data_IF_423390818653
#
_entry.id   IF_423390818653
#
_cell.length_a   1.000
_cell.length_b   1.000
_cell.length_c   1.000
_cell.angle_alpha   90.00
_cell.angle_beta   90.00
_cell.angle_gamma   90.00
#
_symmetry.space_group_name_H-M   'P 1'
#
loop_
_entity.id
_entity.type
_entity.pdbx_description
1 polymer ?
#
# COMPACT_ATOMS: atom_id res chain seq x y z
N UNK A 1 20.17 -18.31 77.05
CA UNK A 1 19.21 -18.23 76.00
C UNK A 1 19.04 -16.72 76.11
N UNK A 2 18.76 -16.19 74.41
CA UNK A 2 19.02 -14.62 74.02
C UNK A 2 20.26 -14.59 73.79
N UNK A 3 20.62 -14.51 72.30
CA UNK A 3 21.17 -13.56 71.40
C UNK A 3 21.60 -14.12 70.21
N UNK A 4 20.30 -14.07 69.14
CA UNK A 4 19.96 -14.16 67.77
C UNK A 4 19.50 -13.43 67.74
N UNK A 5 18.72 -12.94 66.41
CA UNK A 5 18.29 -12.16 65.37
C UNK A 5 17.90 -10.60 65.55
N UNK A 6 19.28 -9.82 65.95
CA UNK A 6 19.54 -8.37 65.52
C UNK A 6 20.37 -8.24 64.66
N UNK A 7 20.66 -8.66 63.36
CA UNK A 7 21.10 -8.17 62.04
C UNK A 7 20.50 -8.54 60.63
N UNK A 8 19.89 -9.24 60.14
CA UNK A 8 19.54 -9.89 58.83
C UNK A 8 18.22 -9.11 58.66
N UNK A 9 17.63 -8.38 59.30
CA UNK A 9 16.44 -7.60 59.17
C UNK A 9 17.23 -5.90 58.49
N UNK A 10 18.08 -5.44 59.33
CA UNK A 10 18.84 -4.30 58.66
C UNK A 10 19.59 -4.34 57.06
N UNK A 11 20.13 -5.47 56.88
CA UNK A 11 20.67 -5.25 55.26
C UNK A 11 19.29 -5.68 54.50
N UNK A 12 18.63 -6.50 54.82
CA UNK A 12 17.26 -6.66 53.87
C UNK A 12 17.06 -5.14 53.89
N UNK A 13 16.42 -4.39 54.62
CA UNK A 13 15.84 -3.27 54.40
C UNK A 13 16.87 -2.38 54.05
N UNK A 14 17.60 -2.45 53.91
CA UNK A 14 19.15 -1.21 53.32
C UNK A 14 19.18 -1.64 51.49
N UNK A 15 19.26 -3.02 51.24
CA UNK A 15 18.53 -3.75 49.95
C UNK A 15 17.50 -3.59 49.60
N UNK A 16 16.32 -3.29 50.14
CA UNK A 16 15.27 -2.85 49.43
C UNK A 16 15.08 -1.43 48.85
N UNK A 17 15.70 -0.35 49.94
CA UNK A 17 15.55 0.53 49.97
C UNK A 17 17.01 1.41 48.19
N UNK A 18 17.98 0.48 48.16
CA UNK A 18 18.90 0.71 47.38
C UNK A 18 17.86 0.16 45.82
N UNK A 19 17.35 -0.76 46.15
CA UNK A 19 16.36 -1.53 45.50
C UNK A 19 15.53 -0.62 44.55
N UNK A 20 14.39 0.26 45.71
CA UNK A 20 13.64 1.27 45.20
C UNK A 20 13.95 2.34 44.71
N UNK A 21 15.26 3.00 45.09
CA UNK A 21 16.25 4.29 44.41
C UNK A 21 16.80 4.25 43.22
N UNK A 22 17.15 2.71 42.73
CA UNK A 22 17.91 2.34 41.66
C UNK A 22 16.05 2.59 40.54
N UNK A 23 14.98 1.64 41.03
CA UNK A 23 13.95 1.94 40.43
C UNK A 23 13.13 2.80 39.78
N UNK A 24 13.49 4.04 41.03
CA UNK A 24 12.96 5.45 41.00
C UNK A 24 13.92 6.17 39.82
N UNK A 25 14.92 5.75 39.93
CA UNK A 25 16.21 6.48 38.93
C UNK A 25 16.25 6.08 37.34
N UNK A 26 15.58 4.87 37.52
CA UNK A 26 15.32 4.21 35.73
C UNK A 26 13.71 5.21 35.26
N UNK A 27 12.95 5.68 35.50
CA UNK A 27 12.13 6.65 35.38
C UNK A 27 13.05 8.01 34.78
N UNK A 28 13.87 8.23 34.38
CA UNK A 28 14.79 9.02 33.57
C UNK A 28 13.78 9.42 32.22
N UNK A 29 12.77 10.11 32.21
CA UNK A 29 12.11 10.15 30.97
C UNK A 29 13.04 10.68 29.83
N UNK A 30 12.87 10.29 28.49
CA UNK A 30 13.47 10.64 27.51
C UNK A 30 12.40 11.32 27.19
N UNK A 31 13.08 12.84 27.40
CA UNK A 31 12.16 14.30 27.25
C UNK A 31 12.32 14.50 25.44
N UNK A 32 10.63 13.78 25.23
CA UNK A 32 10.13 13.81 24.05
C UNK A 32 10.54 15.41 23.66
N UNK A 33 10.78 15.08 22.49
CA UNK A 33 11.03 17.46 22.20
C UNK A 33 10.16 17.55 21.51
N UNK A 34 9.18 17.58 22.57
CA UNK A 34 7.47 18.53 22.32
C UNK A 34 7.82 20.11 21.76
N UNK A 35 7.92 19.95 20.29
CA UNK A 35 7.89 21.18 19.69
C UNK A 35 6.31 21.89 19.55
N UNK A 36 5.87 22.83 20.63
CA UNK A 36 4.90 23.09 20.77
C UNK A 36 4.33 23.99 19.15
N UNK A 37 5.19 24.59 18.48
CA UNK A 37 4.95 25.49 17.40
C UNK A 37 4.93 24.19 15.89
N UNK A 38 5.16 22.66 16.29
CA UNK A 38 5.00 21.71 15.36
C UNK A 38 3.36 21.30 14.92
N UNK A 39 3.48 21.78 13.27
CA UNK A 39 2.29 21.53 12.69
C UNK A 39 1.76 19.91 13.30
N UNK A 40 2.66 19.08 13.48
CA UNK A 40 2.32 17.57 13.49
C UNK A 40 2.12 17.28 15.40
N UNK A 41 2.17 18.55 16.13
CA UNK A 41 1.60 18.13 17.26
C UNK A 41 3.06 18.15 18.41
N UNK A 42 3.67 18.00 17.97
CA UNK A 42 5.51 18.35 18.75
C UNK A 42 6.21 16.66 18.59
N UNK A 43 5.44 15.86 18.13
CA UNK A 43 6.15 14.60 18.25
C UNK A 43 6.98 14.23 17.13
N UNK A 44 8.95 14.20 16.91
CA UNK A 44 9.44 14.42 15.46
C UNK A 44 9.06 13.03 14.62
N UNK A 45 8.90 13.01 13.47
CA UNK A 45 8.87 12.05 12.56
C UNK A 45 10.36 11.42 12.48
N UNK A 46 10.07 10.15 12.23
CA UNK A 46 11.47 9.38 11.75
C UNK A 46 12.36 9.07 12.95
N UNK A 47 12.22 9.66 14.36
CA UNK A 47 12.95 9.04 15.42
C UNK A 47 12.09 8.06 16.36
N UNK A 48 12.89 6.82 16.25
CA UNK A 48 12.68 5.53 16.74
C UNK A 48 12.86 6.07 18.41
N UNK A 49 11.69 5.85 19.03
CA UNK A 49 11.85 5.99 20.52
C UNK A 49 10.82 4.89 21.18
N UNK A 50 10.76 4.56 22.21
CA UNK A 50 10.65 3.31 23.21
C UNK A 50 9.22 3.79 24.09
N UNK A 51 9.49 4.67 24.39
CA UNK A 51 8.09 5.80 24.74
C UNK A 51 7.09 6.01 23.83
N UNK A 52 7.13 6.20 22.74
CA UNK A 52 6.37 6.83 21.53
C UNK A 52 5.84 5.27 20.76
N UNK A 53 7.32 5.29 20.02
CA UNK A 53 6.71 4.63 18.51
C UNK A 53 8.14 4.18 18.40
N UNK A 54 8.97 2.44 18.09
CA UNK A 54 9.89 2.34 18.25
C UNK A 54 9.37 1.54 16.47
N UNK A 55 8.74 1.19 16.13
CA UNK A 55 7.83 0.44 15.26
C UNK A 55 7.75 -1.68 15.51
N UNK A 56 7.84 -1.35 16.84
CA UNK A 56 7.60 -2.93 17.45
C UNK A 56 7.17 -3.33 18.52
N UNK A 57 7.01 -2.46 19.30
CA UNK A 57 6.13 -2.96 20.57
C UNK A 57 4.91 -1.52 20.80
N UNK A 58 3.43 -2.38 20.87
CA UNK A 58 2.23 -2.01 20.82
C UNK A 58 1.62 -1.97 19.37
N UNK A 59 1.85 -2.61 18.60
CA UNK A 59 1.69 -2.72 17.24
C UNK A 59 0.19 -2.94 17.30
N UNK A 60 -0.28 -4.02 18.25
CA UNK A 60 -1.06 -4.74 18.06
C UNK A 60 -2.46 -3.37 18.08
N UNK A 61 -1.92 -2.49 18.43
CA UNK A 61 -3.52 -1.12 18.80
C UNK A 61 -3.34 -1.18 17.39
N UNK A 62 -2.78 -0.86 16.36
CA UNK A 62 -3.28 -0.98 15.18
C UNK A 62 -3.61 -1.97 14.55
N UNK A 63 -3.06 -3.21 14.74
CA UNK A 63 -2.90 -4.59 13.91
C UNK A 63 -2.12 -5.31 15.01
N UNK A 64 -2.80 -6.21 15.03
CA UNK A 64 -2.42 -7.74 15.59
C UNK A 64 -2.11 -8.85 14.23
N UNK A 65 -0.81 -8.80 14.70
CA UNK A 65 0.10 -9.75 13.63
C UNK A 65 0.44 -11.14 13.82
N UNK A 66 -0.47 -11.36 14.36
CA UNK A 66 -1.11 -12.97 14.68
C UNK A 66 -2.06 -13.35 14.14
N UNK A 67 -3.06 -12.03 13.53
CA UNK A 67 -5.06 -12.29 13.11
C UNK A 67 -3.99 -12.16 11.67
N UNK A 68 -5.38 -13.07 10.89
CA UNK A 68 -5.20 -13.16 9.43
C UNK A 68 -5.74 -12.47 8.72
N UNK A 69 -6.93 -12.15 9.68
CA UNK A 69 -8.32 -11.68 8.97
C UNK A 69 -8.18 -10.29 8.17
N UNK A 70 -7.31 -9.46 8.36
CA UNK A 70 -7.36 -8.75 7.18
C UNK A 70 -7.00 -8.83 6.25
N UNK A 71 -6.02 -9.69 5.79
CA UNK A 71 -5.55 -10.40 4.41
C UNK A 71 -6.30 -11.88 4.13
N UNK A 72 -7.07 -12.38 4.72
CA UNK A 72 -8.04 -13.81 4.45
C UNK A 72 -9.16 -13.54 3.94
N UNK A 73 -9.26 -14.34 2.37
CA UNK A 73 -10.08 -14.10 1.75
C UNK A 73 -11.51 -15.05 2.12
N UNK A 74 -12.21 -15.06 2.73
CA UNK A 74 -13.28 -15.67 3.19
C UNK A 74 -14.50 -16.24 2.17
N UNK A 75 -14.72 -14.75 1.12
CA UNK A 75 -15.72 -15.19 0.34
C UNK A 75 -15.03 -15.72 -1.18
N UNK A 76 -15.69 -16.09 -1.93
CA UNK A 76 -15.40 -16.83 -2.86
C UNK A 76 -14.72 -15.26 -3.83
N UNK A 77 -14.13 -15.51 -4.70
CA UNK A 77 -13.80 -14.28 -5.60
C UNK A 77 -15.41 -13.54 -6.23
N UNK A 78 -15.42 -12.57 -5.94
CA UNK A 78 -16.59 -12.13 -6.08
C UNK A 78 -16.58 -12.07 -7.98
N UNK A 79 -17.57 -12.26 -8.68
CA UNK A 79 -17.78 -12.17 -10.23
C UNK A 79 -17.92 -10.95 -10.16
N UNK A 80 -17.78 -9.54 -10.12
CA UNK A 80 -18.60 -8.04 -9.98
C UNK A 80 -17.08 -7.89 -10.71
N UNK A 81 -16.13 -8.27 -11.18
CA UNK A 81 -14.98 -8.23 -12.20
C UNK A 81 -15.72 -8.15 -14.15
N UNK A 82 -16.91 -8.15 -13.74
CA UNK A 82 -17.42 -8.56 -15.10
C UNK A 82 -17.88 -6.68 -15.71
N UNK A 83 -17.77 -5.87 -14.65
CA UNK A 83 -18.21 -4.54 -15.14
C UNK A 83 -17.15 -3.37 -14.53
N UNK A 84 -16.61 -3.26 -15.06
CA UNK A 84 -15.78 -2.19 -15.09
C UNK A 84 -16.41 -0.84 -14.53
N UNK A 85 -16.14 -0.39 -13.53
CA UNK A 85 -16.12 0.34 -12.22
C UNK A 85 -15.38 1.45 -11.73
N UNK A 86 -15.15 2.62 -11.92
CA UNK A 86 -14.34 3.34 -11.05
C UNK A 86 -14.60 4.61 -10.41
N UNK A 87 -14.02 5.26 -9.44
CA UNK A 87 -14.05 6.68 -9.39
C UNK A 87 -12.84 7.10 -8.85
N UNK A 88 -13.11 8.53 -8.87
CA UNK A 88 -11.95 9.08 -8.58
C UNK A 88 -12.46 10.54 -7.63
N UNK A 89 -12.09 10.38 -6.15
CA UNK A 89 -12.18 11.93 -5.40
C UNK A 89 -10.87 12.33 -4.54
N UNK A 90 -10.87 13.92 -4.52
CA UNK A 90 -9.83 14.72 -3.91
C UNK A 90 -10.77 15.34 -3.02
N UNK A 91 -10.47 14.55 -1.80
CA UNK A 91 -10.55 15.89 -0.49
C UNK A 91 -10.19 17.44 -0.52
N UNK A 92 -11.24 18.24 -0.39
CA UNK A 92 -11.02 19.41 -0.55
C UNK A 92 -9.95 20.69 0.48
N UNK A 93 -10.16 19.53 1.60
CA UNK A 93 -9.00 20.21 2.93
C UNK A 93 -8.37 18.67 3.43
N UNK A 94 -7.00 18.31 3.70
CA UNK A 94 -6.79 17.75 4.27
C UNK A 94 -6.65 17.67 5.67
N UNK A 95 -7.07 16.40 6.38
CA UNK A 95 -6.78 16.36 7.77
C UNK A 95 -5.82 16.73 8.53
N UNK A 96 -5.62 17.77 9.47
CA UNK A 96 -4.20 17.30 10.18
C UNK A 96 -3.34 16.33 10.37
N UNK A 97 -1.91 16.41 10.30
CA UNK A 97 -0.90 15.30 9.96
C UNK A 97 -0.38 15.10 11.25
N UNK A 98 -1.25 14.89 12.91
CA UNK A 98 -0.86 15.01 13.73
C UNK A 98 -0.23 13.29 13.78
N UNK A 99 0.95 13.38 14.69
CA UNK A 99 2.25 12.24 15.18
C UNK A 99 0.98 11.79 16.11
N UNK A 100 0.85 10.41 16.79
CA UNK A 100 0.42 10.05 17.38
C UNK A 100 1.17 9.29 18.34
N UNK A 101 1.97 8.71 19.81
CA UNK A 101 2.47 8.26 20.19
C UNK A 101 1.49 7.04 20.53
N UNK A 102 1.91 5.18 20.56
CA UNK A 102 1.21 4.65 21.61
C UNK A 102 1.65 4.58 22.67
N UNK A 103 0.90 4.22 23.52
CA UNK A 103 -0.43 3.50 23.45
C UNK A 103 -2.08 3.55 22.65
N UNK A 104 -1.65 5.02 22.23
CA UNK A 104 -3.15 5.99 21.88
C UNK A 104 -3.47 5.26 20.71
N UNK A 105 -4.73 4.97 20.59
CA UNK A 105 -4.98 4.34 19.32
C UNK A 105 -5.94 5.75 18.33
N UNK A 106 -5.57 5.55 16.86
CA UNK A 106 -5.90 6.46 16.42
C UNK A 106 -7.22 6.00 15.51
N UNK A 107 -8.17 6.93 15.57
CA UNK A 107 -9.50 6.16 14.53
C UNK A 107 -9.79 7.78 13.57
N UNK A 108 -10.13 6.73 12.24
CA UNK A 108 -10.30 7.15 10.89
C UNK A 108 -12.37 7.56 10.58
N UNK A 109 -12.45 8.28 9.98
CA UNK A 109 -14.09 8.44 9.66
C UNK A 109 -13.98 7.60 8.57
N UNK A 110 -13.24 7.78 7.92
CA UNK A 110 -13.61 6.65 6.29
C UNK A 110 -12.89 6.06 6.53
N UNK A 111 -13.34 4.67 5.76
CA UNK A 111 -12.43 3.54 5.33
C UNK A 111 -11.09 3.55 4.91
N UNK A 112 -11.20 4.80 3.59
CA UNK A 112 -9.94 4.92 3.02
C UNK A 112 -9.53 6.41 3.47
N UNK A 113 -8.73 6.35 4.66
CA UNK A 113 -8.05 7.65 4.61
C UNK A 113 -7.13 7.81 3.78
N UNK A 114 -6.87 9.43 3.42
CA UNK A 114 -5.57 10.06 2.95
C UNK A 114 -4.86 10.92 3.60
N UNK A 115 -5.21 11.47 4.61
CA UNK A 115 -4.55 12.53 5.05
C UNK A 115 -5.20 12.37 6.59
N UNK A 116 -4.58 13.40 7.64
CA UNK A 116 -5.37 13.04 9.27
C UNK A 116 -3.82 12.34 9.93
N UNK A 117 -4.03 12.50 11.14
CA UNK A 117 -3.31 11.99 12.26
C UNK A 117 -3.13 10.38 11.73
N UNK A 118 -1.53 10.44 12.15
CA UNK A 118 -0.66 8.50 11.95
C UNK A 118 0.65 8.42 12.77
N UNK A 119 0.96 7.31 12.59
CA UNK A 119 2.09 7.08 13.39
C UNK A 119 3.84 7.86 12.99
N UNK A 120 4.69 8.19 13.56
CA UNK A 120 5.79 8.89 13.55
C UNK A 120 6.55 8.24 12.59
N UNK A 121 6.97 6.74 12.78
CA UNK A 121 7.06 6.36 12.11
C UNK A 121 6.90 5.86 10.86
N UNK A 122 6.98 6.32 9.36
CA UNK A 122 6.58 5.42 8.47
C UNK A 122 7.04 3.84 7.92
N UNK A 123 6.46 3.40 6.96
CA UNK A 123 6.60 1.81 6.81
C UNK A 123 7.74 2.24 5.60
N UNK A 124 8.81 1.20 5.84
CA UNK A 124 9.40 0.86 4.66
C UNK A 124 9.14 0.93 3.33
N UNK A 125 9.22 1.22 2.34
CA UNK A 125 8.26 1.62 0.42
C UNK A 125 8.30 -0.43 0.35
N UNK A 126 7.13 -0.63 0.00
CA UNK A 126 7.13 -2.14 -1.05
C UNK A 126 5.62 -2.26 -0.11
N UNK A 127 6.25 -3.90 -0.58
CA UNK A 127 4.47 -4.94 -0.27
C UNK A 127 4.51 -5.47 1.03
N UNK A 128 3.29 -5.46 1.84
CA UNK A 128 2.98 -6.39 2.81
C UNK A 128 1.90 -7.16 2.69
N UNK A 129 2.14 -8.00 3.46
CA UNK A 129 1.47 -8.98 4.23
C UNK A 129 0.24 -8.17 4.46
N UNK A 130 0.22 -7.05 5.40
CA UNK A 130 -1.14 -6.05 5.28
C UNK A 130 -0.16 -4.96 6.53
N UNK A 131 -0.90 -4.17 5.66
CA UNK A 131 -0.32 -2.61 6.10
C UNK A 131 -1.48 -1.94 6.91
N UNK A 132 -1.52 -1.19 8.16
CA UNK A 132 -2.61 -0.60 8.57
C UNK A 132 -2.81 0.93 8.41
N UNK A 133 -3.60 1.51 8.38
CA UNK A 133 -3.57 3.07 7.83
C UNK A 133 -3.03 3.89 8.93
N UNK A 134 -3.02 4.12 9.99
CA UNK A 134 -1.76 4.69 10.63
C UNK A 134 -0.57 4.69 10.43
N UNK A 135 -0.08 3.65 9.83
CA UNK A 135 1.29 3.82 8.94
C UNK A 135 1.79 4.22 7.66
N UNK A 136 0.34 3.91 6.45
CA UNK A 136 0.36 4.09 5.37
C UNK A 136 0.19 5.83 4.88
N UNK A 137 -0.67 6.53 6.02
CA UNK A 137 -1.14 7.52 6.17
C UNK A 137 0.30 8.98 5.65
N UNK A 138 0.86 8.35 6.60
CA UNK A 138 2.40 8.84 6.75
C UNK A 138 3.15 9.01 5.51
N UNK A 139 2.71 8.10 4.63
CA UNK A 139 3.65 7.64 3.39
C UNK A 139 3.14 8.41 2.45
N UNK A 140 1.69 9.12 2.99
CA UNK A 140 1.47 9.84 1.46
C UNK A 140 1.39 10.87 1.71
N UNK A 141 1.83 11.52 3.07
CA UNK A 141 1.97 12.88 3.57
C UNK A 141 3.64 12.88 2.97
N UNK A 142 4.27 12.05 2.76
CA UNK A 142 5.82 12.06 2.10
C UNK A 142 5.89 11.87 0.03
N UNK A 143 3.95 11.99 -0.16
CA UNK A 143 4.20 11.77 -1.40
C UNK A 143 4.11 10.62 -2.46
N UNK A 144 4.11 9.60 -1.24
CA UNK A 144 4.13 8.17 -2.13
C UNK A 144 2.72 7.40 -2.22
N UNK A 145 2.71 6.53 -2.71
CA UNK A 145 0.95 6.18 -3.71
C UNK A 145 1.12 4.87 -2.69
N UNK A 146 0.22 4.59 -2.33
CA UNK A 146 -0.63 3.12 -1.30
C UNK A 146 -1.52 2.68 -2.20
N UNK A 147 -1.10 1.50 -2.66
CA UNK A 147 -2.05 0.06 -3.81
C UNK A 147 -3.07 -0.55 -2.62
N UNK A 148 -4.00 -0.65 -2.25
CA UNK A 148 -4.60 -1.51 -1.82
C UNK A 148 -5.58 -2.49 -2.85
N UNK A 149 -5.72 -3.66 -2.44
CA UNK A 149 -6.34 -4.61 -3.38
C UNK A 149 -7.00 -5.16 -2.36
N UNK A 150 -8.71 -5.79 -2.55
CA UNK A 150 -9.27 -6.51 -2.07
C UNK A 150 -8.70 -8.58 -1.74
N UNK A 151 -8.51 -8.59 -0.69
CA UNK A 151 -7.86 -9.86 -0.75
C UNK A 151 -8.65 -11.36 -1.10
N UNK A 152 -9.74 -11.19 -1.68
CA UNK A 152 -10.97 -11.52 -2.90
C UNK A 152 -10.55 -11.44 -4.62
N UNK A 153 -10.27 -10.28 -4.59
CA UNK A 153 -9.96 -10.30 -6.22
C UNK A 153 -9.20 -11.30 -6.87
N UNK A 154 -9.90 -11.16 -8.11
CA UNK A 154 -9.38 -12.15 -8.87
C UNK A 154 -7.32 -12.04 -8.83
N UNK A 155 -6.83 -13.16 -8.59
CA UNK A 155 -5.14 -13.42 -8.86
C UNK A 155 -4.51 -12.73 -9.73
N UNK A 156 -5.06 -13.03 -11.23
CA UNK A 156 -4.62 -12.38 -12.25
C UNK A 156 -4.54 -10.78 -12.34
N UNK A 157 -5.46 -10.32 -12.16
CA UNK A 157 -6.06 -8.67 -12.02
C UNK A 157 -5.29 -8.33 -10.55
N UNK A 158 -4.68 -9.29 -9.22
CA UNK A 158 -4.12 -8.49 -8.60
C UNK A 158 -2.44 -8.41 -9.06
N UNK A 159 -1.72 -9.53 -9.66
CA UNK A 159 -0.60 -9.23 -10.26
C UNK A 159 -0.11 -8.28 -10.97
N UNK A 160 -2.01 -8.29 -12.16
CA UNK A 160 -1.05 -7.08 -13.17
C UNK A 160 -1.14 -5.51 -12.17
N UNK A 161 -1.88 -5.20 -10.69
CA UNK A 161 -1.99 -4.20 -10.15
C UNK A 161 -0.92 -3.98 -9.31
N UNK A 162 0.08 -5.13 -8.86
CA UNK A 162 0.96 -5.21 -8.52
C UNK A 162 2.44 -5.10 -9.15
N UNK A 163 2.17 -5.68 -10.66
CA UNK A 163 3.16 -4.67 -11.97
C UNK A 163 3.42 -3.65 -12.11
N UNK A 164 2.39 -2.91 -11.78
CA UNK A 164 1.93 -1.33 -12.01
C UNK A 164 2.49 -0.10 -10.75
N UNK A 165 2.32 -1.11 -9.46
CA UNK A 165 3.27 -0.72 -8.18
C UNK A 165 4.43 -0.63 -8.12
N UNK A 166 5.28 -1.80 -8.73
CA UNK A 166 6.87 -2.02 -8.73
C UNK A 166 7.43 -1.55 -9.81
N UNK A 167 6.78 -1.01 -10.86
CA UNK A 167 7.08 -0.79 -12.31
C UNK A 167 7.20 1.13 -12.66
N UNK A 168 6.05 1.55 -11.51
CA UNK A 168 5.97 2.98 -11.58
C UNK A 168 6.63 4.10 -10.73
N UNK A 169 6.86 3.82 -9.54
CA UNK A 169 7.92 4.37 -8.68
C UNK A 169 8.70 3.61 -7.38
N UNK A 170 9.56 4.06 -6.86
CA UNK A 170 10.00 3.58 -5.98
C UNK A 170 9.04 3.43 -4.32
N UNK A 171 8.73 5.17 -4.08
CA UNK A 171 7.77 5.67 -2.92
C UNK A 171 6.24 4.29 -3.19
N UNK A 172 6.41 2.96 -3.06
CA UNK A 172 4.98 2.71 -3.32
C UNK A 172 4.75 1.43 -1.56
N UNK A 173 3.71 1.63 -1.59
CA UNK A 173 3.09 0.68 -0.18
C UNK A 173 2.06 0.25 -1.29
N UNK A 174 2.04 -1.52 -0.99
CA UNK A 174 1.33 -2.20 -1.15
C UNK A 174 0.79 -3.22 -0.36
N UNK A 175 -0.61 -3.20 0.12
CA UNK A 175 -1.76 -3.88 0.93
C UNK A 175 -2.54 -4.44 0.87
N UNK A 176 -2.96 -5.85 0.83
CA UNK A 176 -4.49 -6.32 1.22
C UNK A 176 -5.26 -5.41 1.78
N UNK A 177 -6.45 -4.84 1.90
CA UNK A 177 -7.29 -4.23 2.23
C UNK A 177 -9.21 -4.77 2.48
N UNK A 178 -9.97 -5.36 3.15
CA UNK A 178 -10.95 -5.48 3.33
C UNK A 178 -12.17 -4.48 2.58
N UNK A 179 -11.73 -3.31 3.61
CA UNK A 179 -12.58 -1.94 3.53
C UNK A 179 -12.88 -1.23 2.66
N UNK A 180 -12.76 -1.83 1.33
CA UNK A 180 -12.68 -1.01 -0.29
C UNK A 180 -14.08 -1.20 -0.09
N UNK A 181 -14.89 0.07 -1.03
CA UNK A 181 -16.15 -0.12 -0.76
C UNK A 181 -16.68 -1.20 -1.87
N UNK A 182 -17.89 -1.10 -1.95
CA UNK A 182 -18.63 -2.68 -2.13
C UNK A 182 -18.61 -2.46 -3.91
N UNK A 183 -18.25 -3.89 -4.53
CA UNK A 183 -17.93 -3.79 -5.99
C UNK A 183 -17.05 -3.43 -6.21
N UNK A 184 -15.77 -2.42 -5.77
CA UNK A 184 -14.26 -2.34 -5.72
C UNK A 184 -13.83 -3.07 -5.05
N UNK A 185 -12.20 -3.70 -6.15
CA UNK A 185 -11.48 -4.28 -5.52
C UNK A 185 -9.65 -4.15 -5.58
N UNK A 186 -9.97 -2.93 -6.45
CA UNK A 186 -8.33 -1.97 -5.93
C UNK A 186 -8.51 -0.75 -5.25
N UNK A 187 -7.83 -0.10 -5.27
CA UNK A 187 -7.74 1.73 -4.93
C UNK A 187 -6.18 1.96 -4.96
N UNK A 188 -5.74 3.32 -5.04
CA UNK A 188 -4.64 4.17 -5.35
C UNK A 188 -4.70 4.96 -4.54
N UNK A 189 -4.18 5.52 -3.68
CA UNK A 189 -4.47 6.54 -2.56
C UNK A 189 -2.72 7.48 -2.51
N UNK A 190 -3.27 8.79 -2.59
CA UNK A 190 -2.14 9.35 -2.42
C UNK A 190 -2.78 10.62 -1.39
N UNK A 191 -1.83 11.60 -1.22
CA UNK A 191 -2.38 12.77 -0.12
C UNK A 191 -3.37 13.42 -0.56
N UNK A 192 -4.77 13.47 0.24
CA UNK A 192 -6.06 13.57 -0.18
C UNK A 192 -6.80 13.12 -1.23
N UNK A 193 -6.21 12.25 -2.08
CA UNK A 193 -6.86 11.71 -3.32
C UNK A 193 -7.10 10.34 -3.19
N UNK A 194 -8.02 9.80 -4.19
CA UNK A 194 -8.21 7.82 -3.82
C UNK A 194 -8.61 7.76 -5.35
N UNK A 195 -8.50 6.50 -5.49
CA UNK A 195 -8.75 6.04 -6.97
C UNK A 195 -9.23 5.00 -6.38
N UNK A 196 -10.38 4.59 -6.96
CA UNK A 196 -10.99 3.29 -6.69
C UNK A 196 -11.39 2.16 -8.25
N UNK A 197 -11.48 1.11 -8.10
CA UNK A 197 -12.06 0.43 -9.43
C UNK A 197 -12.00 -1.21 -9.07
N UNK A 198 -13.03 -1.71 -9.60
CA UNK A 198 -13.54 -3.17 -9.56
C UNK A 198 -12.34 -3.80 -10.49
N UNK A 199 -11.67 -3.30 -11.64
CA UNK A 199 -10.42 -3.83 -12.44
C UNK A 199 -9.25 -3.39 -12.26
N UNK A 200 -8.14 -3.87 -12.52
CA UNK A 200 -7.08 -3.22 -12.70
C UNK A 200 -7.37 -2.52 -14.69
N UNK A 201 -7.10 -0.95 -14.37
CA UNK A 201 -6.98 -0.08 -16.05
C UNK A 201 -6.07 0.54 -15.71
N UNK A 202 -5.28 -0.17 -16.28
CA UNK A 202 -3.27 0.49 -16.49
C UNK A 202 -3.28 1.72 -16.82
N UNK A 203 -3.85 2.18 -18.21
CA UNK A 203 -4.06 3.67 -18.59
C UNK A 203 -4.30 4.53 -17.56
N UNK A 204 -5.67 4.13 -16.64
CA UNK A 204 -6.15 5.28 -15.47
C UNK A 204 -5.02 5.21 -14.27
N UNK A 205 -4.95 3.98 -14.16
CA UNK A 205 -3.83 3.88 -12.83
C UNK A 205 -2.38 4.88 -12.90
N UNK A 206 -2.03 4.41 -14.33
CA UNK A 206 -0.64 5.13 -14.50
C UNK A 206 -0.62 6.81 -14.46
N UNK A 207 -2.05 7.52 -15.16
CA UNK A 207 -2.33 8.75 -15.42
C UNK A 207 -2.56 9.23 -14.01
N UNK A 208 -3.52 8.46 -13.25
CA UNK A 208 -3.87 8.78 -11.67
C UNK A 208 -2.42 9.39 -11.18
N UNK A 209 -1.26 8.05 -10.78
CA UNK A 209 0.54 8.23 -10.42
C UNK A 209 0.97 9.60 -10.89
N UNK A 210 1.00 9.49 -11.94
CA UNK A 210 1.90 10.76 -12.67
C UNK A 210 1.25 12.38 -12.74
N UNK A 211 -0.33 11.96 -12.23
CA UNK A 211 -0.76 13.55 -12.22
C UNK A 211 -1.24 13.46 -10.65
N UNK A 212 -1.35 12.71 -9.90
CA UNK A 212 -0.99 13.50 -8.34
C UNK A 212 0.03 12.31 -7.38
N UNK A 213 0.95 11.52 -7.50
CA UNK A 213 1.58 10.83 -6.74
C UNK A 213 3.01 12.33 -6.62
N UNK A 214 3.61 12.37 -5.35
CA UNK A 214 4.93 12.85 -5.01
C UNK A 214 3.93 14.41 -4.86
N UNK A 215 2.49 14.64 -4.56
CA UNK A 215 1.71 15.90 -4.08
C UNK A 215 1.92 15.87 -2.52
N UNK A 216 2.99 15.34 -1.52
CA UNK A 216 2.57 15.79 -0.18
C UNK A 216 2.88 16.57 0.47
N UNK A 217 2.15 17.37 1.31
CA UNK A 217 2.75 18.43 2.13
C UNK A 217 4.62 18.25 2.42
N UNK A 218 5.23 16.96 2.57
CA UNK A 218 6.43 16.96 3.05
C UNK A 218 7.18 16.05 1.59
N UNK A 219 8.27 16.96 1.73
CA UNK A 219 9.41 16.20 0.98
C UNK A 219 10.47 15.52 0.99
N UNK A 220 10.04 14.30 1.66
CA UNK A 220 10.79 13.32 2.44
C UNK A 220 10.63 12.27 1.48
N UNK A 221 11.98 11.80 0.74
CA UNK A 221 12.00 10.60 -0.33
C UNK A 221 13.17 9.23 0.25
N UNK A 222 13.26 9.78 1.61
CA UNK A 222 13.68 8.50 2.46
C UNK A 222 12.98 7.31 2.88
N UNK A 223 13.10 6.34 2.72
CA UNK A 223 13.04 4.67 3.25
C UNK A 223 12.94 4.94 5.17
N UNK A 224 11.35 4.21 5.20
CA UNK A 224 10.97 3.89 6.80
C UNK A 224 11.73 3.39 7.32
N UNK A 225 10.97 3.02 8.93
CA UNK A 225 11.82 2.14 9.87
C UNK A 225 10.75 1.57 9.91
N UNK A 226 9.40 1.83 9.91
CA UNK A 226 8.46 0.53 10.41
C UNK A 226 8.26 -1.02 9.43
N UNK A 227 8.77 -1.77 9.46
CA UNK A 227 8.15 -3.13 8.79
C UNK A 227 8.13 -4.45 9.10
N UNK A 228 7.02 -4.55 9.94
CA UNK A 228 6.26 -5.35 10.36
C UNK A 228 5.02 -5.61 9.33
N UNK A 229 5.30 -6.96 8.95
CA UNK A 229 4.55 -7.51 8.10
C UNK A 229 5.13 -7.08 6.19
N UNK A 230 6.13 -6.64 6.48
CA UNK A 230 6.80 -6.28 4.76
C UNK A 230 7.67 -7.79 4.22
N UNK A 231 6.79 -8.07 3.04
CA UNK A 231 7.07 -9.06 2.05
C UNK A 231 8.22 -8.68 1.23
N UNK A 232 8.30 -7.65 0.72
CA UNK A 232 9.39 -7.16 -0.28
C UNK A 232 9.70 -5.37 -0.45
N UNK A 233 10.90 -5.50 -0.29
CA UNK A 233 11.42 -3.87 -0.51
C UNK A 233 10.99 -3.69 -2.29
N UNK A 234 10.69 -1.92 -2.15
CA UNK A 234 10.52 -1.49 -3.05
C UNK A 234 11.81 -1.16 -3.54
N UNK A 235 12.07 -1.58 -4.59
CA UNK A 235 13.40 -1.07 -5.94
C UNK A 235 12.74 0.16 -6.59
N UNK A 236 14.15 0.81 -6.71
CA UNK A 236 14.41 1.90 -7.09
C UNK A 236 13.86 1.85 -8.46
N UNK A 237 13.04 2.64 -8.82
CA UNK A 237 12.74 2.82 -10.41
C UNK A 237 13.29 3.41 -11.36
N UNK A 238 13.07 4.96 -11.20
CA UNK A 238 13.96 5.86 -11.94
C UNK A 238 14.99 6.32 -10.95
N UNK A 239 14.71 6.82 -10.04
CA UNK A 239 15.60 7.30 -8.91
C UNK A 239 15.13 7.45 -7.18
N UNK A 240 15.82 7.91 -6.34
CA UNK A 240 15.01 7.55 -4.89
C UNK A 240 14.30 8.69 -4.69
N UNK A 241 14.27 9.77 -6.00
CA UNK A 241 13.31 10.88 -5.48
C UNK A 241 12.33 10.85 -6.49
N UNK A 242 12.15 9.58 -7.63
CA UNK A 242 11.03 9.46 -8.27
C UNK A 242 10.79 10.32 -9.31
N UNK A 243 12.15 11.15 -9.67
CA UNK A 243 11.82 12.08 -10.88
C UNK A 243 11.11 11.92 -12.06
N UNK A 244 11.42 10.39 -12.53
CA UNK A 244 10.50 9.99 -13.36
C UNK A 244 9.32 9.06 -13.00
N UNK A 245 8.22 9.11 -13.30
CA UNK A 245 7.19 8.49 -12.81
C UNK A 245 6.33 7.28 -14.05
N UNK A 246 6.61 6.00 -13.41
CA UNK A 246 6.03 5.05 -14.30
C UNK A 246 6.95 5.38 -15.87
N UNK A 247 8.25 5.34 -15.81
CA UNK A 247 9.31 4.89 -17.47
C UNK A 247 8.90 3.44 -17.99
N UNK A 248 9.04 2.79 -17.39
CA UNK A 248 8.74 1.23 -17.84
C UNK A 248 7.43 0.93 -18.36
N UNK A 249 6.18 1.93 -18.10
CA UNK A 249 4.50 1.45 -18.63
C UNK A 249 4.80 1.82 -19.83
N UNK A 250 5.43 3.22 -20.59
CA UNK A 250 5.61 3.64 -21.77
C UNK A 250 6.40 2.05 -22.78
N UNK A 251 7.08 1.65 -22.28
CA UNK A 251 7.57 0.17 -23.02
C UNK A 251 6.19 -0.74 -23.40
N UNK A 252 5.58 -0.94 -22.08
CA UNK A 252 4.44 -1.80 -22.53
C UNK A 252 3.85 -1.69 -23.29
N UNK A 253 3.64 -0.58 -22.79
CA UNK A 253 2.22 0.27 -23.99
C UNK A 253 2.70 0.21 -25.13
N UNK A 254 3.96 0.53 -25.62
CA UNK A 254 4.12 0.43 -26.96
C UNK A 254 4.12 -1.26 -27.15
N UNK A 255 4.54 -2.17 -26.61
CA UNK A 255 4.70 -3.38 -27.35
C UNK A 255 3.91 -4.18 -27.41
N UNK A 256 2.50 -4.00 -26.14
CA UNK A 256 1.26 -4.35 -26.63
C UNK A 256 0.71 -3.82 -27.39
N UNK A 257 0.80 -2.42 -28.05
CA UNK A 257 0.27 -2.14 -29.11
C UNK A 257 0.83 -2.74 -30.23
N UNK A 258 2.25 -3.35 -30.14
CA UNK A 258 3.18 -3.83 -31.78
C UNK A 258 2.45 -5.21 -31.31
N UNK A 259 2.52 -6.23 -30.85
CA UNK A 259 1.46 -7.32 -30.64
C UNK A 259 -0.12 -7.42 -31.12
N UNK A 260 -1.00 -5.80 -30.53
CA UNK A 260 -2.16 -6.06 -30.70
C UNK A 260 -2.48 -5.60 -32.17
N UNK A 261 -1.16 -4.91 -33.32
CA UNK A 261 -1.40 -4.58 -33.83
C UNK A 261 -1.15 -5.45 -35.13
N UNK A 262 0.31 -6.79 -34.84
CA UNK A 262 0.45 -7.84 -35.58
C UNK A 262 -0.83 -8.88 -35.59
N UNK A 263 -1.34 -9.01 -34.41
CA UNK A 263 -2.88 -10.15 -34.37
C UNK A 263 -4.16 -9.14 -35.14
N UNK A 264 -4.29 -8.00 -34.54
CA UNK A 264 -4.94 -7.20 -36.38
C UNK A 264 -4.38 -8.24 -37.38
N UNK A 265 -3.36 -7.45 -38.34
CA UNK A 265 -3.42 -7.74 -39.45
C UNK A 265 -3.20 -9.82 -39.48
N UNK A 266 -2.85 -10.41 -38.82
CA UNK A 266 -2.87 -11.69 -39.06
C UNK A 266 -4.60 -12.44 -39.21
N UNK A 267 -5.47 -11.57 -38.17
CA UNK A 267 -6.70 -11.74 -38.95
C UNK A 267 -7.11 -11.44 -40.05
N UNK A 268 -6.85 -10.43 -39.86
CA UNK A 268 -7.39 -9.14 -42.08
C UNK A 268 -6.24 -10.48 -42.64
N UNK A 269 -5.56 -11.32 -42.73
CA UNK A 269 -4.69 -11.96 -44.09
C UNK A 269 -5.83 -13.50 -44.06
N UNK A 270 -6.17 -13.59 -42.46
CA UNK A 270 -7.14 -14.49 -42.29
C UNK A 270 -8.20 -14.55 -43.19
N UNK A 271 -9.29 -13.15 -42.98
CA UNK A 271 -10.55 -13.03 -43.80
C UNK A 271 -9.85 -13.26 -44.95
N UNK A 272 -9.01 -11.96 -45.37
CA UNK A 272 -8.62 -12.13 -47.09
C UNK A 272 -8.60 -13.46 -48.11
N UNK A 273 -7.72 -14.53 -47.05
CA UNK A 273 -7.47 -15.76 -47.41
C UNK A 273 -9.07 -16.82 -47.57
N UNK A 274 -9.62 -16.35 -46.29
CA UNK A 274 -11.41 -17.16 -46.76
C UNK A 274 -11.83 -16.54 -47.42
N UNK A 275 -11.87 -15.45 -47.84
CA UNK A 275 -12.77 -14.78 -49.28
C UNK A 275 -12.68 -14.92 -50.32
N UNK A 276 -11.31 -15.16 -50.43
CA UNK A 276 -10.21 -15.87 -52.14
C UNK A 276 -11.03 -17.29 -51.97
N UNK A 277 -10.56 -17.77 -51.23
CA UNK A 277 -11.30 -19.35 -50.70
C UNK A 277 -12.73 -19.83 -51.44
N UNK A 278 -13.18 -18.64 -50.68
CA UNK A 278 -14.96 -18.52 -50.88
C UNK A 278 -15.43 -18.35 -52.32
N UNK A 279 -14.66 -17.10 -53.28
CA UNK A 279 -14.66 -16.75 -54.43
C UNK A 279 -14.34 -18.28 -55.53
N UNK A 280 -13.21 -18.74 -55.03
CA UNK A 280 -12.67 -19.96 -56.12
C UNK A 280 -13.64 -20.97 -55.57
N UNK A 281 -14.14 -21.17 -54.52
CA UNK A 281 -15.30 -22.37 -54.43
C UNK A 281 -16.74 -21.85 -55.16
N UNK A 282 -16.97 -20.52 -55.46
CA UNK A 282 -18.42 -20.19 -55.88
C UNK A 282 -17.92 -20.78 -57.39
N UNK A 283 -16.77 -20.05 -57.92
CA UNK A 283 -16.18 -20.21 -59.39
C UNK A 283 -16.46 -22.01 -59.65
N UNK A 284 -16.24 -22.19 -59.10
CA UNK A 284 -16.06 -23.90 -59.16
C UNK A 284 -17.26 -24.58 -59.64
N UNK A 285 -18.45 -23.78 -58.41
CA UNK A 285 -19.24 -24.92 -58.82
C UNK A 285 -19.94 -24.54 -59.64
N UNK A 286 -19.65 -23.10 -60.20
CA UNK A 286 -20.45 -22.70 -61.22
C UNK A 286 -19.95 -23.03 -63.35
N UNK A 287 -18.60 -23.61 -62.89
CA UNK A 287 -17.71 -24.38 -63.90
C UNK A 287 -17.83 -25.79 -63.98
N UNK A 288 -18.57 -26.47 -63.10
CA UNK A 288 -19.18 -27.80 -63.24
C UNK A 288 -20.86 -27.94 -62.36
N UNK A 289 -21.86 -27.68 -63.07
CA UNK A 289 -23.03 -27.55 -62.37
C UNK A 289 -23.24 -29.40 -61.92
N UNK A 290 -22.89 -30.23 -62.98
CA UNK A 290 -23.65 -31.64 -62.52
C UNK A 290 -22.47 -32.73 -61.71
N UNK A 291 -21.74 -32.31 -61.27
CA UNK A 291 -21.15 -32.40 -60.37
C UNK A 291 -21.02 -32.44 -58.36
N UNK A 292 -22.07 -33.33 -58.35
CA UNK A 292 -22.00 -33.70 -56.74
C UNK A 292 -21.23 -33.70 -55.87
N UNK A 293 -21.06 -33.68 -54.73
CA UNK A 293 -19.84 -33.75 -53.87
C UNK A 293 -20.15 -34.27 -52.63
#
# INVERSE_FOLDING_TARGET
MKMVCLNVHFLMAVMFTVILATLNNMVLGENISIDPNDIHGGVTMGVSNAVCDNGKANIQIDWDPNSSDEYTCYEGSSENYKVRLHSSHCDKTAQQPLHICYPRAINYTEDLPTSGSHRPLWPKYGEYLYLPPQRWIHSLEHGAVVFLYHPCAEPSEIEKFKAVARDCLHRYILSPYKKLPPDMNFALLVWQCRLVMSNVDLPLMVNFIKTRALNGPERVSRDGQYDVGLLRHAGIVSDVEDSELCPRMRIMAATAEVFKNRSAARRSKYQQSDQMWQRYRQQYRQQMPDVEI
#
